data_IF_021971019679
#
_entry.id   IF_021971019679
#
_cell.length_a   1.000
_cell.length_b   1.000
_cell.length_c   1.000
_cell.angle_alpha   90.00
_cell.angle_beta   90.00
_cell.angle_gamma   90.00
#
_symmetry.space_group_name_H-M   'P 1'
#
loop_
_entity.id
_entity.type
_entity.pdbx_description
1 polymer ?
#
# COMPACT_ATOMS: atom_id res chain seq x y z
N UNK A 1 9.00 -8.88 -2.97
CA UNK A 1 7.84 -9.51 -2.91
C UNK A 1 6.39 -8.51 -3.28
N UNK A 2 5.91 -8.96 -4.61
CA UNK A 2 4.13 -8.30 -4.90
C UNK A 2 3.57 -9.54 -4.78
N UNK A 3 2.28 -8.86 -4.12
CA UNK A 3 0.95 -9.65 -3.85
C UNK A 3 0.07 -8.99 -4.30
N UNK A 4 -0.73 -9.77 -5.35
CA UNK A 4 -2.22 -8.50 -4.82
C UNK A 4 -3.09 -8.52 -3.91
N UNK A 5 -3.56 -7.06 -3.98
CA UNK A 5 -4.21 -6.40 -3.20
C UNK A 5 -6.43 -6.39 -3.32
N UNK A 6 -6.70 -7.20 -2.36
CA UNK A 6 -8.05 -7.05 -2.91
C UNK A 6 -8.63 -6.22 -1.81
N UNK A 7 -9.55 -4.93 -2.23
CA UNK A 7 -10.24 -3.90 -1.18
C UNK A 7 -10.90 -3.63 -1.92
N UNK A 8 -12.04 -2.65 -1.37
CA UNK A 8 -13.17 -2.50 -1.83
C UNK A 8 -13.05 -1.46 -3.57
N UNK A 9 -12.13 -0.49 -2.63
CA UNK A 9 -10.86 0.57 -3.71
C UNK A 9 -10.75 -0.16 -4.35
N UNK A 10 -10.12 -1.33 -4.51
CA UNK A 10 -9.07 -2.17 -5.55
C UNK A 10 -9.99 -2.63 -6.86
N UNK A 11 -11.51 -3.29 -6.18
CA UNK A 11 -12.57 -4.12 -7.46
C UNK A 11 -12.89 -2.70 -7.73
N UNK A 12 -13.31 -1.33 -7.25
CA UNK A 12 -13.51 -0.59 -8.50
C UNK A 12 -12.56 0.18 -9.19
N UNK A 13 -11.27 0.25 -8.98
CA UNK A 13 -10.44 0.00 -9.92
C UNK A 13 -9.93 -1.04 -11.17
N UNK A 14 -10.62 -1.99 -10.54
CA UNK A 14 -10.24 -3.43 -11.65
C UNK A 14 -11.36 -3.22 -12.94
N UNK A 15 -12.79 -2.46 -12.73
CA UNK A 15 -13.23 -1.93 -13.71
C UNK A 15 -12.51 -0.81 -14.86
N UNK A 16 -11.48 -0.16 -14.37
CA UNK A 16 -10.77 0.42 -14.92
C UNK A 16 -9.40 -0.35 -15.77
N UNK A 17 -9.29 -0.92 -15.63
CA UNK A 17 -8.21 -2.24 -15.56
C UNK A 17 -7.54 -1.63 -14.74
N UNK A 18 -7.19 -1.12 -13.83
CA UNK A 18 -6.04 -0.85 -12.69
C UNK A 18 -6.14 -1.63 -11.75
N UNK A 19 -4.64 -1.99 -11.48
CA UNK A 19 -5.10 -3.26 -10.49
C UNK A 19 -3.57 -2.84 -9.22
N UNK A 20 -4.05 -3.32 -8.33
CA UNK A 20 -3.30 -2.69 -6.69
C UNK A 20 -2.44 -3.93 -6.28
N UNK A 21 -1.00 -3.82 -6.21
CA UNK A 21 -0.54 -4.53 -5.39
C UNK A 21 0.52 -4.03 -4.11
N UNK A 22 0.66 -5.24 -2.95
CA UNK A 22 1.49 -4.98 -2.19
C UNK A 22 2.80 -5.40 -2.77
N UNK A 23 4.08 -4.18 -2.45
CA UNK A 23 5.12 -4.37 -3.03
C UNK A 23 6.18 -3.91 -1.53
N UNK A 24 7.39 -4.50 -1.81
CA UNK A 24 8.37 -4.04 -0.82
C UNK A 24 8.95 -2.77 -1.14
N UNK A 25 9.20 -1.91 0.58
CA UNK A 25 9.48 -0.20 0.31
C UNK A 25 10.36 -0.13 -0.76
N UNK A 26 11.47 -0.90 -0.67
CA UNK A 26 12.75 -0.59 -1.64
C UNK A 26 12.69 -0.85 -2.57
N UNK A 27 11.42 -1.44 -2.95
CA UNK A 27 11.68 -1.64 -4.58
C UNK A 27 11.36 -0.16 -5.90
N UNK A 28 12.06 -0.20 -6.96
CA UNK A 28 11.62 1.32 -7.76
C UNK A 28 10.88 0.32 -8.59
N UNK A 29 10.38 1.60 -9.75
CA UNK A 29 9.16 1.68 -10.40
C UNK A 29 9.52 0.81 -11.51
N UNK A 30 11.12 0.67 -12.04
CA UNK A 30 11.02 -0.39 -13.16
C UNK A 30 11.47 -2.05 -12.75
N UNK A 31 11.91 -2.14 -11.69
CA UNK A 31 12.16 -3.33 -11.10
C UNK A 31 10.41 -3.87 -10.97
N UNK A 32 9.42 -3.23 -10.20
CA UNK A 32 7.85 -3.54 -10.40
C UNK A 32 7.68 -3.88 -11.87
N UNK A 33 7.60 -2.85 -13.01
CA UNK A 33 6.94 -3.27 -13.93
C UNK A 33 7.62 -4.49 -14.83
N UNK A 34 8.91 -4.52 -14.91
CA UNK A 34 9.44 -5.77 -15.34
C UNK A 34 9.01 -7.16 -14.40
N UNK A 35 8.74 -7.44 -13.78
CA UNK A 35 8.61 -8.18 -12.65
C UNK A 35 6.86 -8.73 -12.69
N UNK A 36 5.94 -7.56 -13.19
CA UNK A 36 4.48 -7.74 -13.24
C UNK A 36 4.64 -8.29 -14.75
N UNK A 37 5.43 -8.13 -15.86
CA UNK A 37 5.08 -8.17 -16.84
C UNK A 37 5.59 -9.50 -16.99
N UNK A 38 6.48 -9.97 -16.41
CA UNK A 38 7.06 -11.65 -16.33
C UNK A 38 5.99 -12.40 -15.47
N UNK A 39 5.54 -12.41 -14.60
CA UNK A 39 4.73 -12.81 -13.67
C UNK A 39 3.63 -13.69 -14.83
N UNK A 40 2.74 -12.24 -15.18
CA UNK A 40 1.30 -12.64 -15.76
C UNK A 40 1.27 -12.57 -17.27
N UNK A 41 2.87 -11.93 -17.72
CA UNK A 41 3.12 -12.29 -19.55
C UNK A 41 2.28 -11.11 -19.96
N UNK A 42 1.96 -9.86 -19.43
CA UNK A 42 0.93 -9.09 -20.18
C UNK A 42 2.39 -7.61 -19.97
N UNK A 43 1.52 -6.64 -20.96
CA UNK A 43 2.10 -5.04 -21.22
C UNK A 43 1.85 -4.23 -20.10
N UNK A 44 2.83 -3.62 -19.28
CA UNK A 44 2.34 -2.46 -18.15
C UNK A 44 2.71 -1.12 -18.70
N UNK A 45 1.12 -0.62 -19.11
CA UNK A 45 0.96 1.04 -19.76
C UNK A 45 2.08 1.58 -18.63
N UNK A 46 1.40 2.06 -17.18
CA UNK A 46 2.05 2.69 -16.59
C UNK A 46 2.12 2.86 -15.29
N UNK A 47 3.29 2.58 -14.28
CA UNK A 47 2.87 2.26 -12.28
C UNK A 47 2.71 3.19 -11.55
N UNK A 48 1.95 3.34 -10.75
CA UNK A 48 2.30 3.97 -9.85
C UNK A 48 2.51 3.76 -7.89
N UNK A 49 3.26 4.32 -7.45
CA UNK A 49 3.87 3.86 -6.90
C UNK A 49 3.25 4.75 -5.30
N UNK A 50 2.91 4.48 -4.62
CA UNK A 50 2.18 5.23 -2.76
C UNK A 50 3.31 4.76 -2.13
N UNK A 51 3.29 5.41 -0.89
CA UNK A 51 3.80 4.57 0.36
C UNK A 51 2.65 5.13 0.91
N UNK A 52 1.97 4.32 1.99
CA UNK A 52 0.58 4.55 2.51
C UNK A 52 1.14 5.73 3.38
N UNK A 53 0.44 6.50 3.17
CA UNK A 53 1.42 8.30 4.40
C UNK A 53 0.03 7.97 4.95
N UNK A 54 -0.01 7.42 6.56
CA UNK A 54 -0.25 7.63 8.00
C UNK A 54 -1.09 6.87 8.24
N UNK A 55 -1.54 6.10 9.18
CA UNK A 55 -2.77 5.67 9.93
C UNK A 55 -4.18 6.44 10.27
N UNK A 56 -4.91 6.75 10.22
CA UNK A 56 -5.75 7.50 10.76
C UNK A 56 -6.64 7.09 11.28
N UNK A 57 -6.39 7.22 12.69
CA UNK A 57 -7.23 6.77 13.67
C UNK A 57 -8.39 7.55 14.26
N UNK A 58 -9.67 7.55 14.24
CA UNK A 58 -10.83 8.35 14.39
C UNK A 58 -11.53 7.73 16.05
N UNK A 59 -11.02 8.62 16.98
CA UNK A 59 -11.64 8.23 18.62
C UNK A 59 -12.78 8.91 19.02
N UNK A 60 -13.43 8.27 19.75
CA UNK A 60 -14.73 8.69 19.96
C UNK A 60 -14.59 9.69 21.37
N UNK A 61 -13.22 9.77 22.05
CA UNK A 61 -12.67 10.50 23.28
C UNK A 61 -11.80 11.19 22.75
N UNK A 62 -10.83 12.31 23.18
CA UNK A 62 -9.29 12.83 23.12
C UNK A 62 -8.42 11.88 24.06
N UNK A 63 -7.56 11.32 23.46
CA UNK A 63 -6.63 10.33 24.32
C UNK A 63 -5.60 10.96 24.75
N UNK A 64 -5.31 11.22 25.88
CA UNK A 64 -3.82 11.92 26.10
C UNK A 64 -2.60 11.18 25.99
N UNK A 65 -1.89 11.14 24.99
CA UNK A 65 -1.26 11.04 24.51
C UNK A 65 0.49 11.15 25.21
N UNK A 66 0.40 11.92 26.19
CA UNK A 66 1.47 12.60 26.91
C UNK A 66 1.81 11.25 28.14
N UNK A 67 0.29 10.73 28.47
CA UNK A 67 0.56 9.74 29.95
C UNK A 67 0.91 8.08 29.15
N UNK A 68 0.56 7.93 27.67
CA UNK A 68 0.86 6.60 27.27
C UNK A 68 2.38 6.60 27.17
N UNK A 69 3.02 7.13 26.52
CA UNK A 69 4.45 7.46 26.70
C UNK A 69 5.42 7.47 27.82
N UNK A 70 4.97 7.85 28.89
CA UNK A 70 6.06 7.45 30.15
C UNK A 70 6.00 5.95 30.73
N UNK A 71 5.11 4.69 29.93
CA UNK A 71 5.29 3.53 30.53
C UNK A 71 5.94 2.59 30.08
N UNK A 72 6.28 2.76 28.78
CA UNK A 72 7.18 1.90 28.25
C UNK A 72 8.96 2.38 27.84
N UNK A 73 9.61 3.36 28.28
CA UNK A 73 11.06 2.99 28.34
C UNK A 73 11.52 2.80 30.08
N UNK A 74 11.14 1.21 30.17
CA UNK A 74 12.40 0.57 30.56
C UNK A 74 12.51 -0.83 30.19
#
# INVERSE_FOLDING_TARGET
MIRPILTDKSTRLMEMRQYTFSVSPRMRKAQIKSQIEQMFQVKVLAVRKSRPKRMIVKLAESIDLLSYGSEKSD
#
